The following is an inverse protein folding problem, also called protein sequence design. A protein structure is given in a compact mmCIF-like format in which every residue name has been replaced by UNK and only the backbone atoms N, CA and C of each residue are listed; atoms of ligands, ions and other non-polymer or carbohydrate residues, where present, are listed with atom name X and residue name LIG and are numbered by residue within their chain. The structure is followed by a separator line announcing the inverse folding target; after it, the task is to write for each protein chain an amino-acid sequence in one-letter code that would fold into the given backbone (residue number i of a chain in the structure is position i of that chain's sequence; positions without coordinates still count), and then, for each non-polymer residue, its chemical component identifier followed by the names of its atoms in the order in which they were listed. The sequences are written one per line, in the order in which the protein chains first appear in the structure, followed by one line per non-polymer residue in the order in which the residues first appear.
data_IF_142774141951
#
_entry.id   IF_142774141951
#
_cell.length_a   1.000
_cell.length_b   1.000
_cell.length_c   1.000
_cell.angle_alpha   90.00
_cell.angle_beta   90.00
_cell.angle_gamma   90.00
#
_symmetry.space_group_name_H-M   'P 1'
#
loop_
_entity.id
_entity.type
_entity.pdbx_description
1 polymer ?
#
# COMPACT_ATOMS: atom_id res chain seq x y z
N UNK A 1 4.96 -48.37 40.73
CA UNK A 1 3.92 -47.04 40.58
C UNK A 1 5.00 -45.73 39.75
N UNK A 2 6.06 -45.26 40.75
CA UNK A 2 6.65 -43.98 39.95
C UNK A 2 7.27 -44.13 38.45
N UNK A 3 7.88 -45.81 38.33
CA UNK A 3 8.61 -45.92 36.91
C UNK A 3 7.26 -46.52 35.75
N UNK A 4 5.84 -46.38 35.88
CA UNK A 4 4.95 -46.93 35.21
C UNK A 4 5.01 -45.41 34.50
N UNK A 5 4.23 -44.39 35.81
CA UNK A 5 3.59 -43.06 35.43
C UNK A 5 4.82 -42.09 34.87
N UNK A 6 5.94 -42.48 34.63
CA UNK A 6 7.02 -41.89 33.82
C UNK A 6 7.06 -42.45 32.31
N UNK A 7 6.62 -43.57 32.46
CA UNK A 7 6.69 -43.94 30.69
C UNK A 7 5.44 -43.79 29.92
N UNK A 8 4.29 -43.54 30.93
CA UNK A 8 3.41 -42.90 30.32
C UNK A 8 3.00 -41.87 30.21
N UNK A 9 3.76 -40.67 31.04
CA UNK A 9 4.19 -39.15 30.34
C UNK A 9 5.05 -39.08 29.30
N UNK A 10 6.00 -39.92 29.12
CA UNK A 10 7.15 -40.21 28.06
C UNK A 10 6.23 -40.41 26.44
N UNK A 11 4.90 -41.43 26.87
CA UNK A 11 4.55 -41.96 25.86
C UNK A 11 3.63 -40.92 25.04
N UNK A 12 2.74 -39.76 26.29
CA UNK A 12 2.17 -39.04 25.54
C UNK A 12 3.27 -37.67 25.27
N UNK A 13 3.69 -37.39 25.61
CA UNK A 13 5.00 -36.70 24.81
C UNK A 13 4.88 -37.07 23.33
N UNK A 14 5.65 -38.43 23.47
CA UNK A 14 5.62 -38.79 21.70
C UNK A 14 4.34 -39.05 21.12
N UNK A 15 3.31 -38.90 21.63
CA UNK A 15 2.01 -38.82 21.17
C UNK A 15 1.42 -37.90 20.45
N UNK A 16 1.95 -36.06 21.78
CA UNK A 16 1.79 -35.09 21.55
C UNK A 16 3.02 -34.49 20.16
N UNK A 17 4.35 -34.74 19.96
CA UNK A 17 4.76 -34.78 18.68
C UNK A 17 4.93 -35.25 18.04
N UNK A 18 3.70 -35.93 17.09
CA UNK A 18 3.35 -36.48 16.42
C UNK A 18 1.98 -36.20 15.16
N UNK A 19 1.34 -35.32 16.14
CA UNK A 19 0.19 -34.67 15.82
C UNK A 19 0.16 -33.38 15.41
N UNK A 20 1.40 -32.80 15.12
CA UNK A 20 1.95 -31.41 14.05
C UNK A 20 1.95 -31.57 12.75
N UNK A 21 0.89 -31.83 11.76
CA UNK A 21 0.67 -32.23 10.37
C UNK A 21 1.55 -30.90 10.53
N UNK A 22 2.38 -30.56 9.52
CA UNK A 22 3.15 -29.57 8.28
C UNK A 22 1.24 -28.23 8.13
N UNK A 23 1.32 -27.51 9.05
CA UNK A 23 0.20 -26.80 8.45
C UNK A 23 0.19 -26.07 8.02
N UNK A 24 1.23 -25.75 6.84
CA UNK A 24 1.58 -25.09 5.87
C UNK A 24 1.19 -25.77 4.71
N UNK A 25 1.15 -26.99 4.52
CA UNK A 25 1.64 -27.93 3.46
C UNK A 25 -0.10 -28.26 2.74
N UNK A 26 -1.08 -28.01 3.24
CA UNK A 26 -2.07 -28.58 2.28
C UNK A 26 -2.39 -26.60 2.16
N UNK A 27 -2.39 -25.59 2.38
CA UNK A 27 -2.22 -24.07 1.68
C UNK A 27 -1.26 -23.89 0.94
N UNK A 28 0.17 -24.08 1.32
CA UNK A 28 0.86 -24.38 -0.30
C UNK A 28 0.75 -25.32 -1.37
N UNK A 29 0.19 -26.51 -0.89
CA UNK A 29 0.11 -27.54 -2.63
C UNK A 29 -1.43 -26.79 -3.08
N UNK A 30 -2.65 -25.86 -2.57
CA UNK A 30 -3.32 -25.30 -2.89
C UNK A 30 -3.21 -23.87 -3.60
N UNK A 31 -1.89 -23.34 -3.31
CA UNK A 31 -1.72 -22.21 -3.57
C UNK A 31 -0.63 -22.56 -4.98
N UNK A 32 0.10 -23.33 -5.19
CA UNK A 32 0.65 -24.27 -5.74
C UNK A 32 -0.31 -24.78 -7.71
N UNK A 33 -1.06 -25.38 -6.86
CA UNK A 33 -2.21 -25.75 -7.80
C UNK A 33 -3.01 -24.48 -8.86
N UNK A 34 -3.46 -23.43 -7.70
CA UNK A 34 -4.04 -21.82 -8.17
C UNK A 34 -2.74 -21.64 -9.22
N UNK A 35 -1.46 -21.62 -9.13
CA UNK A 35 -0.48 -21.07 -9.75
C UNK A 35 -0.69 -21.50 -11.06
N UNK A 36 -0.66 -22.99 -11.24
CA UNK A 36 -0.27 -23.74 -12.43
C UNK A 36 -1.46 -23.81 -13.31
N UNK A 37 -2.47 -23.71 -12.58
CA UNK A 37 -4.16 -23.44 -13.18
C UNK A 37 -4.14 -22.11 -13.97
N UNK A 38 -3.09 -20.98 -13.80
CA UNK A 38 -3.22 -19.84 -14.39
C UNK A 38 -4.16 -18.58 -13.35
N UNK A 39 -4.63 -19.19 -12.22
CA UNK A 39 -5.40 -18.19 -11.11
C UNK A 39 -4.46 -17.73 -10.21
N UNK A 40 -3.52 -16.00 -11.25
CA UNK A 40 -2.11 -15.78 -10.59
C UNK A 40 -3.10 -14.89 -9.28
N UNK A 41 -3.82 -14.50 -9.29
CA UNK A 41 -4.49 -13.47 -8.40
C UNK A 41 -4.55 -14.57 -6.81
N UNK A 42 -5.31 -15.59 -6.92
CA UNK A 42 -5.55 -16.66 -5.95
C UNK A 42 -4.45 -17.39 -5.48
N UNK A 43 -3.30 -17.51 -6.40
CA UNK A 43 -2.37 -17.91 -6.15
C UNK A 43 -1.18 -16.54 -5.08
N UNK A 44 -1.28 -15.46 -5.50
CA UNK A 44 -0.44 -14.80 -5.08
C UNK A 44 -0.60 -14.28 -3.37
N UNK A 45 -2.19 -14.17 -3.47
CA UNK A 45 -2.54 -14.10 -2.18
C UNK A 45 -2.27 -15.36 -0.91
N UNK A 46 -2.58 -16.58 -1.56
CA UNK A 46 -2.34 -17.83 -0.80
C UNK A 46 -0.50 -18.08 -0.80
N UNK A 47 -0.07 -17.69 -1.49
CA UNK A 47 1.54 -17.65 -1.44
C UNK A 47 1.73 -16.23 -0.72
N UNK A 48 1.99 -14.91 -0.63
CA UNK A 48 2.06 -14.28 0.62
C UNK A 48 1.63 -14.72 1.83
N UNK A 49 0.24 -15.35 2.17
CA UNK A 49 -0.15 -15.79 3.40
C UNK A 49 0.83 -16.85 4.12
N UNK A 50 1.64 -17.18 2.74
CA UNK A 50 2.88 -18.61 3.45
C UNK A 50 3.99 -17.82 3.81
N UNK A 51 4.42 -16.88 3.64
CA UNK A 51 6.06 -16.07 3.84
C UNK A 51 7.09 -16.88 3.32
N UNK A 52 8.18 -17.61 4.03
CA UNK A 52 9.10 -18.33 3.46
C UNK A 52 8.91 -19.73 3.34
N UNK A 53 7.65 -20.39 3.67
CA UNK A 53 7.25 -21.71 3.37
C UNK A 53 7.79 -22.30 1.96
N UNK A 54 8.97 -23.19 2.17
CA UNK A 54 9.18 -23.79 0.71
C UNK A 54 9.72 -22.47 -0.21
N UNK A 55 9.61 -22.68 -1.52
CA UNK A 55 9.72 -21.72 -3.04
C UNK A 55 8.34 -20.79 -2.49
N UNK A 56 7.27 -20.40 -1.57
CA UNK A 56 6.60 -19.84 -2.12
C UNK A 56 6.74 -18.21 -2.11
N UNK A 57 7.49 -17.60 -1.62
CA UNK A 57 8.16 -16.34 -1.85
C UNK A 57 8.56 -16.19 -3.50
N UNK A 58 9.64 -17.44 -3.96
CA UNK A 58 10.15 -17.31 -5.41
C UNK A 58 8.76 -17.56 -6.26
N UNK A 59 7.77 -18.34 -6.04
CA UNK A 59 6.78 -18.47 -7.22
C UNK A 59 5.67 -16.95 -7.03
N UNK A 60 5.59 -15.96 -6.00
CA UNK A 60 5.22 -15.07 -5.91
C UNK A 60 6.15 -14.25 -6.59
N UNK A 61 7.41 -14.30 -6.29
CA UNK A 61 8.12 -13.52 -7.36
C UNK A 61 7.75 -13.41 -8.51
N UNK A 62 7.38 -14.32 -9.16
CA UNK A 62 7.37 -14.22 -10.48
C UNK A 62 6.17 -14.49 -10.91
N UNK A 63 4.91 -13.55 -10.23
CA UNK A 63 3.59 -13.49 -10.74
C UNK A 63 3.94 -12.00 -11.01
N UNK A 64 3.96 -11.46 -12.26
CA UNK A 64 3.46 -9.99 -12.70
C UNK A 64 2.51 -9.51 -12.75
N UNK A 65 1.77 -8.80 -11.90
CA UNK A 65 0.73 -7.96 -11.53
C UNK A 65 0.92 -6.62 -12.36
N UNK A 66 0.27 -6.26 -13.40
CA UNK A 66 -0.28 -4.79 -14.05
C UNK A 66 -1.31 -4.53 -13.82
N UNK A 67 -1.43 -3.18 -13.20
CA UNK A 67 -2.92 -2.59 -13.27
C UNK A 67 -3.60 -2.90 -14.67
N UNK A 68 -4.69 -3.42 -14.93
CA UNK A 68 -5.13 -3.32 -16.60
C UNK A 68 -5.25 -1.64 -15.92
N UNK A 69 -5.20 -0.86 -17.15
CA UNK A 69 -5.30 0.16 -17.37
C UNK A 69 -6.66 1.07 -17.08
N UNK A 70 -7.41 0.55 -16.32
CA UNK A 70 -8.42 0.96 -15.60
C UNK A 70 -9.12 -0.03 -14.53
N UNK A 71 -9.74 0.93 -13.55
CA UNK A 71 -10.43 0.18 -12.84
C UNK A 71 -10.26 0.28 -11.14
N UNK A 72 -9.88 1.16 -10.44
CA UNK A 72 -9.74 1.17 -9.21
C UNK A 72 -10.99 1.30 -8.62
N UNK A 73 -11.99 1.35 -7.93
CA UNK A 73 -12.86 1.46 -7.40
C UNK A 73 -12.72 1.54 -5.58
N UNK A 74 -13.32 2.89 -5.18
CA UNK A 74 -12.61 3.84 -4.21
C UNK A 74 -14.40 3.54 -3.39
N UNK A 75 -13.97 3.12 -1.92
CA UNK A 75 -15.23 3.38 -1.11
C UNK A 75 -14.74 3.82 0.12
N UNK A 76 -15.38 4.75 0.43
CA UNK A 76 -14.99 5.58 1.83
C UNK A 76 -16.26 5.57 2.59
N UNK A 77 -15.25 5.33 4.29
CA UNK A 77 -15.83 4.65 5.45
C UNK A 77 -17.30 4.81 5.63
N UNK A 78 -17.60 5.95 5.01
CA UNK A 78 -19.33 6.74 4.72
C UNK A 78 -20.12 5.58 3.81
N UNK A 79 -19.59 5.03 2.89
CA UNK A 79 -20.38 3.85 2.13
C UNK A 79 -20.84 4.52 1.11
N UNK A 80 -20.66 6.55 0.72
CA UNK A 80 -21.59 6.79 -0.09
C UNK A 80 -20.75 7.04 -1.71
N UNK A 81 -19.12 7.05 -1.79
CA UNK A 81 -18.79 7.40 -2.84
C UNK A 81 -18.36 5.89 -3.44
N UNK A 82 -18.49 5.39 -4.38
CA UNK A 82 -17.60 4.37 -5.21
C UNK A 82 -17.18 5.21 -6.61
N UNK A 83 -15.70 5.61 -6.31
CA UNK A 83 -15.11 6.42 -7.38
C UNK A 83 -14.48 5.19 -8.26
N UNK A 84 -14.72 5.64 -9.82
CA UNK A 84 -13.83 4.25 -10.57
C UNK A 84 -12.80 5.02 -11.24
N UNK A 85 -11.54 4.93 -10.89
CA UNK A 85 -10.42 5.59 -11.54
C UNK A 85 -9.59 4.70 -12.68
N UNK A 86 -8.88 5.19 -13.73
CA UNK A 86 -8.98 4.92 -14.97
C UNK A 86 -7.08 5.75 -14.79
N UNK A 87 -5.76 4.38 -14.77
CA UNK A 87 -4.62 5.12 -14.58
C UNK A 87 -4.02 4.90 -15.93
N UNK A 88 -3.45 5.89 -16.86
CA UNK A 88 -3.09 5.98 -17.38
C UNK A 88 -1.13 6.02 -17.23
N UNK A 89 -0.40 5.34 -17.94
CA UNK A 89 0.66 4.92 -17.78
C UNK A 89 1.82 5.44 -19.20
N UNK A 90 2.95 6.07 -18.85
CA UNK A 90 3.97 6.12 -20.12
C UNK A 90 5.33 5.75 -19.52
N UNK A 91 5.91 5.01 -19.97
CA UNK A 91 7.14 4.36 -19.91
C UNK A 91 7.51 3.33 -18.17
N UNK A 92 6.64 3.00 -17.79
CA UNK A 92 6.50 2.77 -16.63
C UNK A 92 5.85 3.95 -15.57
N UNK A 93 6.01 5.08 -15.51
CA UNK A 93 5.33 5.94 -15.14
C UNK A 93 3.65 6.18 -15.07
N UNK A 94 2.91 6.39 -14.02
CA UNK A 94 1.52 7.21 -14.06
C UNK A 94 1.93 8.41 -14.45
N UNK A 95 1.33 8.72 -15.47
CA UNK A 95 1.46 10.27 -16.46
C UNK A 95 -0.04 10.77 -16.02
N UNK A 96 -1.11 9.94 -15.59
CA UNK A 96 -2.89 10.85 -15.87
C UNK A 96 -3.58 9.64 -14.75
N UNK A 97 -4.40 10.65 -14.36
CA UNK A 97 -5.49 9.43 -14.14
C UNK A 97 -6.99 10.28 -14.58
N UNK A 98 -7.73 8.89 -14.88
CA UNK A 98 -9.52 9.93 -15.13
C UNK A 98 -10.16 9.35 -14.00
N UNK A 99 -10.69 10.27 -12.77
CA UNK A 99 -11.59 9.84 -11.70
C UNK A 99 -13.16 10.00 -12.28
N UNK A 100 -13.72 8.57 -12.46
CA UNK A 100 -14.85 8.97 -12.56
C UNK A 100 -15.57 9.13 -11.34
N UNK A 101 -16.66 9.83 -10.96
CA UNK A 101 -17.12 10.03 -9.43
C UNK A 101 -18.92 10.06 -9.80
N UNK A 102 -19.54 9.03 -8.68
CA UNK A 102 -20.93 8.60 -8.79
C UNK A 102 -22.16 9.81 -9.56
N UNK A 103 -21.44 11.30 -9.35
CA UNK A 103 -22.49 11.87 -9.98
C UNK A 103 -22.42 11.80 -11.75
N UNK A 104 -21.39 11.22 -12.01
CA UNK A 104 -21.29 11.01 -13.84
C UNK A 104 -20.24 12.51 -13.58
N UNK A 105 -19.84 13.17 -13.19
CA UNK A 105 -18.31 13.94 -13.41
C UNK A 105 -17.42 13.29 -13.50
N UNK A 106 -16.39 13.82 -14.55
CA UNK A 106 -14.99 13.42 -14.21
C UNK A 106 -13.98 14.39 -14.55
N UNK A 107 -13.17 14.09 -13.46
CA UNK A 107 -12.36 14.81 -13.28
C UNK A 107 -10.60 13.82 -13.49
N UNK A 108 -9.28 14.67 -14.01
CA UNK A 108 -7.90 14.54 -14.23
C UNK A 108 -7.19 15.28 -13.82
N UNK A 109 -6.61 14.06 -13.37
CA UNK A 109 -4.78 14.21 -12.52
C UNK A 109 -3.96 14.02 -13.37
N UNK A 110 -2.82 14.62 -13.19
CA UNK A 110 -1.64 15.01 -14.24
C UNK A 110 0.19 14.63 -13.70
N UNK A 111 0.13 14.34 -13.75
CA UNK A 111 1.82 14.11 -13.02
C UNK A 111 3.09 14.18 -14.14
N UNK A 112 3.87 14.58 -13.55
CA UNK A 112 5.32 14.93 -14.33
C UNK A 112 6.05 14.39 -13.62
N UNK A 113 7.61 13.73 -14.37
CA UNK A 113 9.00 12.71 -13.77
C UNK A 113 10.07 13.20 -14.79
N UNK A 114 10.77 13.55 -13.71
CA UNK A 114 12.26 13.80 -13.96
C UNK A 114 12.80 12.45 -14.91
N UNK A 115 14.23 12.44 -15.44
CA UNK A 115 14.78 11.52 -15.68
C UNK A 115 15.40 10.29 -15.14
N UNK A 116 15.16 10.59 -13.52
CA UNK A 116 15.77 9.83 -12.32
C UNK A 116 14.70 8.88 -11.83
N UNK A 117 12.87 8.96 -12.94
CA UNK A 117 11.71 8.94 -12.28
C UNK A 117 11.04 9.13 -11.41
N UNK A 118 11.50 10.28 -10.43
CA UNK A 118 11.00 11.69 -9.49
C UNK A 118 9.83 11.88 -9.90
N UNK A 119 8.55 11.71 -9.60
CA UNK A 119 7.53 12.63 -9.31
C UNK A 119 7.96 13.81 -9.20
N UNK A 120 7.98 14.97 -10.02
CA UNK A 120 8.45 16.49 -9.50
C UNK A 120 7.42 17.34 -9.47
N UNK A 121 6.14 17.11 -10.51
CA UNK A 121 4.47 17.71 -9.82
C UNK A 121 3.80 16.44 -10.11
N UNK A 122 2.40 17.01 -9.43
CA UNK A 122 0.96 16.77 -9.77
C UNK A 122 0.02 18.07 -10.20
N UNK A 123 -0.86 17.48 -10.67
CA UNK A 123 -2.23 18.65 -10.94
C UNK A 123 -2.94 17.60 -10.78
N UNK A 124 -3.57 17.80 -9.52
CA UNK A 124 -4.99 17.29 -9.01
C UNK A 124 -6.39 18.15 -8.95
N UNK A 125 -7.38 17.76 -9.87
CA UNK A 125 -8.38 18.88 -10.36
C UNK A 125 -9.40 18.18 -9.83
N UNK A 126 -10.21 18.97 -8.93
CA UNK A 126 -11.54 18.46 -8.10
C UNK A 126 -12.82 18.78 -8.71
N UNK A 127 -13.55 18.00 -8.04
CA UNK A 127 -15.33 17.99 -8.76
C UNK A 127 -15.80 19.39 -9.06
N UNK A 128 -15.39 20.59 -8.06
CA UNK A 128 -16.32 22.02 -8.23
C UNK A 128 -15.26 22.63 -8.88
N UNK A 129 -14.36 22.07 -9.89
CA UNK A 129 -13.37 22.76 -10.45
C UNK A 129 -12.15 23.65 -10.37
N UNK A 130 -12.14 23.09 -8.37
CA UNK A 130 -10.77 23.67 -8.41
C UNK A 130 -9.30 22.83 -8.65
N UNK A 131 -8.71 23.50 -8.16
CA UNK A 131 -6.90 22.84 -8.48
C UNK A 131 -6.32 22.82 -7.11
N UNK A 132 -5.57 21.58 -7.07
CA UNK A 132 -4.24 21.54 -6.29
C UNK A 132 -3.41 21.32 -6.69
N UNK A 133 -2.40 22.12 -6.67
CA UNK A 133 -0.81 21.75 -7.94
C UNK A 133 0.24 21.51 -6.36
N UNK A 134 0.83 20.32 -6.44
CA UNK A 134 2.26 19.89 -5.68
C UNK A 134 3.28 19.60 -6.86
N UNK A 135 4.09 20.80 -6.03
CA UNK A 135 5.96 20.21 -6.40
C UNK A 135 6.62 20.09 -5.63
N UNK A 136 7.55 18.95 -6.10
CA UNK A 136 8.14 18.27 -5.13
C UNK A 136 10.05 18.18 -5.54
N UNK A 137 10.39 18.21 -4.98
CA UNK A 137 12.03 18.80 -4.90
C UNK A 137 12.71 17.78 -4.15
N UNK A 138 13.99 16.94 -4.85
CA UNK A 138 15.06 16.02 -4.99
C UNK A 138 16.32 16.35 -4.52
N UNK A 139 17.05 15.63 -4.18
CA UNK A 139 18.53 15.64 -4.11
C UNK A 139 18.77 14.34 -4.63
N UNK A 140 19.17 14.14 -5.87
CA UNK A 140 18.89 12.88 -6.37
C UNK A 140 18.07 12.28 -6.74
N UNK A 141 17.58 11.04 -5.74
CA UNK A 141 16.29 10.32 -5.56
C UNK A 141 15.83 10.67 -4.11
N UNK A 142 16.61 11.52 -3.23
CA UNK A 142 15.70 11.81 -1.70
C UNK A 142 14.68 13.09 -2.00
N UNK A 143 13.70 13.16 -1.51
CA UNK A 143 12.88 13.47 -1.59
C UNK A 143 13.01 14.76 -0.14
N UNK A 144 13.27 15.97 -0.55
CA UNK A 144 13.52 17.08 0.37
C UNK A 144 12.54 17.93 0.59
N UNK A 145 11.90 18.54 0.03
CA UNK A 145 10.69 19.01 0.16
C UNK A 145 9.51 19.08 -1.34
N UNK A 146 8.21 19.30 -0.57
CA UNK A 146 7.33 19.42 -1.45
C UNK A 146 6.35 20.85 -0.72
N UNK A 147 5.89 21.42 -2.08
CA UNK A 147 5.22 22.43 -2.00
C UNK A 147 3.46 21.88 -2.35
N UNK A 148 2.51 22.15 -1.89
CA UNK A 148 1.16 22.26 -2.15
C UNK A 148 0.87 23.37 -2.07
N UNK A 149 0.58 23.53 -3.31
CA UNK A 149 -0.82 25.07 -3.91
C UNK A 149 -2.30 25.00 -4.13
N UNK A 150 -3.05 25.11 -2.76
CA UNK A 150 -4.18 25.08 -2.68
C UNK A 150 -5.49 25.63 -3.76
N UNK A 151 -6.35 25.43 -4.15
CA UNK A 151 -7.14 26.26 -4.96
C UNK A 151 -7.17 27.24 -4.89
N UNK A 152 -7.40 28.17 -3.33
CA UNK A 152 -7.32 29.32 -3.03
C UNK A 152 -6.28 30.14 -3.20
N UNK A 153 -4.81 29.49 -3.54
CA UNK A 153 -3.77 29.59 -3.66
C UNK A 153 -2.75 30.25 -2.59
N UNK A 154 -3.38 29.39 -1.77
CA UNK A 154 -2.50 29.34 -0.57
C UNK A 154 -1.25 28.07 -0.20
N UNK A 155 -0.13 28.25 0.83
CA UNK A 155 0.94 27.30 0.51
C UNK A 155 1.51 26.54 1.52
N UNK A 156 1.29 25.19 1.33
CA UNK A 156 1.60 24.20 2.76
C UNK A 156 2.84 23.59 1.73
N UNK A 157 3.96 23.66 3.01
CA UNK A 157 5.37 23.17 2.63
C UNK A 157 5.62 22.23 3.83
N UNK A 158 6.15 21.04 2.69
CA UNK A 158 6.14 20.03 3.75
C UNK A 158 7.82 19.80 3.47
N UNK A 159 9.02 20.13 4.49
CA UNK A 159 10.17 19.49 4.35
C UNK A 159 10.65 18.14 5.11
N UNK A 160 11.64 17.31 4.54
CA UNK A 160 11.46 16.01 4.14
C UNK A 160 13.18 15.56 5.02
N UNK A 161 13.00 14.67 6.20
CA UNK A 161 14.48 14.02 6.12
C UNK A 161 14.25 12.57 6.10
N UNK A 162 15.20 11.82 5.16
CA UNK A 162 15.48 10.70 4.72
C UNK A 162 15.95 10.10 4.89
N UNK A 163 16.47 8.64 5.40
CA UNK A 163 17.49 7.95 5.68
C UNK A 163 19.15 7.85 4.75
N UNK A 164 19.66 7.42 4.44
CA UNK A 164 20.81 7.05 3.73
C UNK A 164 20.65 6.39 1.74
N UNK A 165 19.19 5.36 1.71
CA UNK A 165 18.80 4.74 1.14
C UNK A 165 17.72 5.54 0.56
N UNK A 166 17.46 6.89 0.52
CA UNK A 166 16.69 7.80 -0.18
C UNK A 166 15.02 7.54 0.87
N UNK A 167 15.15 6.97 2.06
CA UNK A 167 13.21 7.07 2.33
C UNK A 167 13.28 7.71 3.35
N UNK A 168 12.16 8.49 3.57
CA UNK A 168 11.75 9.43 4.39
C UNK A 168 11.46 8.70 5.60
N UNK A 169 11.62 9.43 6.70
CA UNK A 169 11.99 9.16 8.11
C UNK A 169 10.71 9.84 9.01
N UNK A 170 11.08 11.15 8.46
CA UNK A 170 9.69 12.20 8.72
C UNK A 170 9.52 13.81 8.26
N UNK A 171 8.72 14.12 8.62
CA UNK A 171 8.56 15.77 7.61
C UNK A 171 7.67 16.92 8.65
N UNK A 172 8.35 17.54 8.08
CA UNK A 172 7.71 19.01 9.10
C UNK A 172 6.95 19.93 8.29
N UNK A 173 5.51 19.34 8.23
CA UNK A 173 4.61 21.03 7.42
C UNK A 173 4.61 22.19 8.24
N UNK A 174 4.60 23.32 7.39
CA UNK A 174 3.94 23.93 7.27
C UNK A 174 3.02 24.76 6.60
N UNK A 175 2.17 25.03 7.18
CA UNK A 175 0.68 25.26 6.73
C UNK A 175 0.68 26.98 6.06
N UNK A 176 -0.41 27.06 5.70
CA UNK A 176 -0.44 29.00 5.42
C UNK A 176 -1.08 29.40 6.22
N UNK A 177 -1.02 29.30 6.84
CA UNK A 177 -1.27 30.18 8.29
C UNK A 177 -0.49 30.58 9.17
N UNK A 178 0.90 29.90 9.00
CA UNK A 178 1.94 29.40 10.19
C UNK A 178 2.19 28.08 10.74
N UNK A 179 1.15 27.79 10.80
CA UNK A 179 1.04 26.38 11.99
C UNK A 179 2.13 25.15 11.13
N UNK A 180 2.77 24.81 12.70
CA UNK A 180 3.87 23.81 12.03
C UNK A 180 3.36 22.41 12.54
N UNK A 181 3.24 21.27 11.87
CA UNK A 181 2.96 20.02 12.56
C UNK A 181 4.34 19.22 12.38
N UNK A 182 4.65 18.09 12.85
CA UNK A 182 5.68 17.17 12.45
C UNK A 182 5.16 15.41 12.40
N UNK A 183 5.51 14.95 11.66
CA UNK A 183 4.99 13.14 11.50
C UNK A 183 6.24 12.99 11.19
N UNK A 184 6.10 11.68 11.38
CA UNK A 184 7.07 10.49 11.69
C UNK A 184 6.79 9.36 10.76
N UNK A 185 7.36 8.41 9.94
CA UNK A 185 7.01 7.70 9.23
C UNK A 185 7.50 6.09 9.78
N UNK A 186 6.71 4.99 9.57
CA UNK A 186 7.12 3.78 9.83
C UNK A 186 6.62 2.48 8.62
N UNK A 187 7.72 1.84 8.47
CA UNK A 187 7.76 0.76 7.43
C UNK A 187 8.18 -0.67 8.21
N UNK A 188 7.08 -1.65 7.49
CA UNK A 188 7.39 -2.92 7.19
C UNK A 188 8.77 -3.66 6.47
N UNK A 189 8.82 -4.93 7.02
CA UNK A 189 9.92 -5.31 6.42
C UNK A 189 10.28 -5.73 5.06
N UNK A 190 8.99 -5.17 4.04
CA UNK A 190 9.35 -5.22 2.40
C UNK A 190 9.55 -4.38 2.23
N UNK A 191 9.64 -2.80 3.42
CA UNK A 191 9.38 -1.20 3.06
C UNK A 191 8.51 -0.21 2.51
N UNK A 192 7.03 -1.46 2.52
CA UNK A 192 6.03 -0.07 2.37
C UNK A 192 5.72 0.69 4.16
N UNK A 193 5.40 1.57 3.23
CA UNK A 193 4.78 2.59 4.61
C UNK A 193 3.45 1.98 4.91
N UNK A 194 3.93 2.11 6.54
CA UNK A 194 2.45 1.16 7.42
C UNK A 194 1.77 2.26 8.23
N UNK A 195 2.73 3.34 8.71
CA UNK A 195 2.27 4.25 9.70
C UNK A 195 3.17 5.89 9.35
N UNK A 196 1.78 6.83 9.46
CA UNK A 196 2.37 8.13 9.51
C UNK A 196 1.88 8.58 10.42
N UNK A 197 2.78 8.95 11.85
CA UNK A 197 2.10 9.34 12.90
C UNK A 197 2.18 10.86 13.18
N UNK A 198 1.45 11.57 13.15
CA UNK A 198 1.40 13.05 13.53
C UNK A 198 0.71 13.35 15.27
N UNK A 199 1.22 14.54 15.70
CA UNK A 199 0.28 14.78 16.88
C UNK A 199 -1.06 14.89 16.70
N UNK A 200 -1.92 15.27 15.43
CA UNK A 200 -2.99 15.26 14.98
C UNK A 200 -3.42 13.87 14.66
N UNK A 201 -3.07 12.82 14.89
CA UNK A 201 -3.56 11.20 14.65
C UNK A 201 -2.41 10.46 14.09
N UNK A 202 -2.85 9.36 14.05
CA UNK A 202 -1.93 8.34 13.05
C UNK A 202 -2.96 8.18 11.34
N UNK A 203 -2.25 8.07 10.76
CA UNK A 203 -2.38 7.73 9.10
C UNK A 203 -1.89 6.20 8.63
N UNK A 204 -2.90 5.30 8.69
CA UNK A 204 -2.36 3.92 8.42
C UNK A 204 -2.17 3.11 7.46
N UNK A 205 -1.65 1.99 6.44
CA UNK A 205 -1.67 1.70 5.50
C UNK A 205 -1.81 0.43 5.38
N UNK A 206 -2.88 -0.62 4.83
CA UNK A 206 -2.39 -1.59 4.51
C UNK A 206 -2.42 -2.47 2.90
N UNK A 207 -1.87 -3.73 2.53
CA UNK A 207 -1.46 -3.78 1.66
C UNK A 207 -1.51 -4.87 0.94
N UNK A 208 -1.90 -5.16 -0.25
CA UNK A 208 -2.53 -6.27 -1.22
C UNK A 208 -1.14 -7.37 -1.30
N UNK A 209 -0.90 -8.39 -2.09
CA UNK A 209 0.19 -9.04 -1.80
C UNK A 209 0.48 -8.51 -3.35
N UNK A 210 0.84 -7.51 -4.01
CA UNK A 210 1.34 -7.37 -5.04
C UNK A 210 1.93 -5.39 -5.01
N UNK A 211 1.93 -5.45 -3.41
CA UNK A 211 2.15 -4.03 -3.22
C UNK A 211 1.50 -2.64 -2.79
N UNK A 212 0.82 -2.76 -3.76
CA UNK A 212 -0.97 -1.59 -3.76
C UNK A 212 -1.66 -1.54 -2.32
N UNK A 213 -1.60 -0.47 -2.34
CA UNK A 213 -2.55 -0.06 -0.90
C UNK A 213 -3.87 -0.60 -0.77
N UNK A 214 -4.51 -0.95 -0.17
CA UNK A 214 -5.82 -1.60 -0.14
C UNK A 214 -6.96 -1.05 0.75
N UNK A 215 -6.36 -0.40 1.93
CA UNK A 215 -6.87 0.09 2.66
C UNK A 215 -5.78 1.50 3.24
N UNK A 216 -6.34 2.94 3.75
CA UNK A 216 -5.83 3.76 4.20
C UNK A 216 -6.91 3.88 5.21
N UNK A 217 -6.71 4.41 6.63
CA UNK A 217 -7.42 4.65 7.88
C UNK A 217 -6.63 6.00 8.66
N UNK A 218 -7.44 6.94 8.86
CA UNK A 218 -7.05 7.96 9.67
C UNK A 218 -7.54 8.08 10.95
N UNK A 219 -6.73 8.16 11.92
CA UNK A 219 -7.12 7.30 13.06
C UNK A 219 -6.94 8.96 14.33
N UNK A 220 -7.73 9.26 15.17
CA UNK A 220 -7.76 10.23 16.18
C UNK A 220 -8.17 10.21 17.82
N UNK A 221 -7.11 10.46 18.23
CA UNK A 221 -7.66 9.65 19.55
C UNK A 221 -7.93 8.25 19.72
N UNK A 222 -7.54 7.56 19.11
CA UNK A 222 -7.14 6.10 19.43
C UNK A 222 -8.82 5.43 18.32
N UNK A 223 -9.43 6.63 17.78
CA UNK A 223 -10.48 6.25 16.94
C UNK A 223 -10.69 6.13 15.48
N UNK A 224 -10.64 5.56 14.65
CA UNK A 224 -10.70 5.81 13.35
C UNK A 224 -11.84 6.65 12.83
N UNK A 225 -11.71 7.49 12.20
CA UNK A 225 -12.21 8.67 11.92
C UNK A 225 -12.53 9.09 10.66
N UNK A 226 -11.76 8.68 9.72
CA UNK A 226 -11.86 7.81 8.15
C UNK A 226 -11.30 6.84 7.88
N UNK A 227 -11.58 6.05 6.41
CA UNK A 227 -11.34 5.14 6.09
C UNK A 227 -11.93 5.06 4.78
N UNK A 228 -10.89 4.61 3.81
CA UNK A 228 -10.84 4.45 2.18
C UNK A 228 -10.39 3.26 2.25
N UNK A 229 -11.41 2.44 0.96
CA UNK A 229 -10.52 0.89 0.50
C UNK A 229 -10.72 1.23 -0.89
N UNK A 230 -9.76 0.29 -1.64
CA UNK A 230 -9.48 0.67 -2.87
C UNK A 230 -9.56 -0.95 -3.17
N UNK A 231 -10.08 -1.15 -4.30
CA UNK A 231 -10.05 -2.49 -5.25
C UNK A 231 -9.54 -2.70 -6.57
N UNK A 232 -8.43 -3.13 -6.87
CA UNK A 232 -7.74 -3.18 -8.60
C UNK A 232 -8.34 -4.39 -8.91
N UNK A 233 -8.03 -3.87 -10.14
CA UNK A 233 -7.99 -4.76 -11.55
C UNK A 233 -6.82 -5.18 -12.14
N UNK A 234 -6.26 -6.81 -12.01
CA UNK A 234 -4.88 -6.81 -12.50
C UNK A 234 -4.90 -7.37 -14.12
N UNK A 235 -3.64 -7.19 -14.65
CA UNK A 235 -3.89 -8.35 -15.42
C UNK A 235 -2.64 -8.97 -15.32
N UNK A 236 -2.76 -10.73 -15.12
CA UNK A 236 -1.96 -11.26 -14.87
C UNK A 236 -1.09 -11.98 -15.62
N UNK A 237 0.26 -11.64 -15.62
CA UNK A 237 1.67 -12.82 -16.55
C UNK A 237 2.56 -13.45 -15.35
N UNK A 238 3.01 -14.24 -16.21
CA UNK A 238 4.28 -15.02 -15.61
C UNK A 238 5.67 -14.53 -16.12
N UNK A 239 6.81 -13.90 -15.53
CA UNK A 239 7.90 -13.50 -15.78
C UNK A 239 8.78 -14.38 -15.94
#
# INVERSE_FOLDING_TARGET
MKKLICLLLALIMVVSMTACGDENKKPYEEAVAAYNNGYYEEAAAKLAALGDYKDAATLLASITAEKAGVALDVTTADGTTSTHVEYIFKNGNLIKENISHADGTVTKNYYKFDDLGNCTSETLNHADGGKTMVSHFYEGTNKVRTIRTNPNNSKDTYEYTCDENGKVLSHVLTLSDGTVEEATYSYNEQGQLTVISAASGNTTFEYNAFGDVVKEAVEANGEVVSATTYAYTYMFSIA
#
